data_IF_525237083081
#
_entry.id   IF_525237083081
#
_cell.length_a   1.000
_cell.length_b   1.000
_cell.length_c   1.000
_cell.angle_alpha   90.00
_cell.angle_beta   90.00
_cell.angle_gamma   90.00
#
_symmetry.space_group_name_H-M   'P 1'
#
loop_
_entity.id
_entity.type
_entity.pdbx_description
1 polymer ?
#
# COMPACT_ATOMS: atom_id res chain seq x y z
N UNK A 1 -2.00 -13.43 3.32
CA UNK A 1 -1.69 -12.30 2.24
C UNK A 1 -2.52 -12.16 0.88
N UNK A 2 -2.47 -13.86 0.06
CA UNK A 2 -2.93 -13.52 -1.45
C UNK A 2 -4.00 -14.15 -1.51
N UNK A 3 -4.69 -14.18 -0.31
CA UNK A 3 -5.97 -14.76 -0.03
C UNK A 3 -7.19 -13.40 0.91
N UNK A 4 -6.65 -12.46 1.22
CA UNK A 4 -7.59 -12.12 2.21
C UNK A 4 -8.35 -11.25 1.92
N UNK A 5 -8.21 -10.35 0.60
CA UNK A 5 -9.83 -9.72 -0.30
C UNK A 5 -10.24 -10.75 -1.35
N UNK A 6 -9.21 -10.81 -2.43
CA UNK A 6 -8.69 -11.59 -3.43
C UNK A 6 -8.42 -12.52 -3.66
N UNK A 7 -8.80 -13.35 -4.29
CA UNK A 7 -8.03 -14.83 -4.23
C UNK A 7 -6.83 -14.52 -5.33
N UNK A 8 -5.41 -14.79 -5.11
CA UNK A 8 -4.43 -14.85 -5.78
C UNK A 8 -3.56 -16.26 -5.69
N UNK A 9 -3.00 -16.54 -7.11
CA UNK A 9 -2.23 -17.84 -6.98
C UNK A 9 -0.80 -17.25 -6.13
N UNK A 10 -0.58 -16.18 -6.24
CA UNK A 10 1.11 -15.44 -6.50
C UNK A 10 1.13 -14.20 -6.18
N UNK A 11 2.28 -13.78 -6.34
CA UNK A 11 2.71 -12.40 -6.49
C UNK A 11 2.42 -12.29 -8.51
N UNK A 12 1.84 -11.30 -8.82
CA UNK A 12 1.36 -10.87 -10.32
C UNK A 12 2.74 -10.91 -11.38
N UNK A 13 3.05 -11.50 -12.36
CA UNK A 13 4.11 -10.92 -12.84
C UNK A 13 3.60 -9.71 -13.91
N UNK A 14 4.82 -8.89 -13.52
CA UNK A 14 5.02 -7.49 -13.81
C UNK A 14 5.36 -7.48 -15.03
N UNK A 15 5.24 -6.92 -16.40
CA UNK A 15 5.70 -6.92 -17.81
C UNK A 15 7.12 -6.37 -18.39
N UNK A 16 7.60 -5.65 -16.77
CA UNK A 16 8.34 -4.48 -16.73
C UNK A 16 9.81 -5.40 -16.21
N UNK A 17 9.85 -6.36 -15.17
CA UNK A 17 10.83 -7.04 -14.65
C UNK A 17 10.90 -8.00 -14.46
N UNK A 18 11.61 -9.01 -14.73
CA UNK A 18 11.92 -10.46 -14.78
C UNK A 18 12.50 -10.81 -13.63
N UNK A 19 11.44 -11.03 -12.53
CA UNK A 19 11.97 -11.29 -11.27
C UNK A 19 12.60 -12.38 -10.84
N UNK A 20 13.91 -12.82 -10.27
CA UNK A 20 15.02 -13.63 -9.60
C UNK A 20 13.91 -15.08 -8.85
N UNK A 21 12.95 -14.63 -8.71
CA UNK A 21 11.89 -15.28 -7.47
C UNK A 21 10.68 -15.48 -7.87
N UNK A 22 10.15 -16.23 -7.94
CA UNK A 22 8.61 -16.55 -7.74
C UNK A 22 7.52 -16.09 -6.72
N UNK A 23 8.16 -15.41 -5.39
CA UNK A 23 7.75 -15.48 -4.10
C UNK A 23 7.66 -13.81 -3.56
N UNK A 24 7.26 -13.07 -3.13
CA UNK A 24 7.45 -12.00 -2.49
C UNK A 24 8.29 -12.27 -1.24
N UNK A 25 9.18 -11.16 -1.44
CA UNK A 25 10.07 -11.44 -0.19
C UNK A 25 9.56 -10.06 0.90
N UNK A 26 9.63 -10.59 2.32
CA UNK A 26 9.50 -9.43 4.07
C UNK A 26 9.67 -10.11 4.85
N UNK A 27 9.29 -9.08 5.48
CA UNK A 27 9.96 -9.60 7.19
C UNK A 27 8.56 -10.05 8.12
N UNK A 28 8.87 -10.91 8.58
CA UNK A 28 7.66 -11.32 9.40
C UNK A 28 8.14 -10.43 10.90
N UNK A 29 7.06 -10.14 11.98
CA UNK A 29 7.20 -9.84 13.73
C UNK A 29 6.13 -10.38 13.91
N UNK A 30 6.58 -11.67 15.30
CA UNK A 30 5.07 -11.94 15.71
C UNK A 30 4.76 -12.92 14.72
N UNK A 31 5.35 -13.39 13.51
CA UNK A 31 4.35 -14.25 12.71
C UNK A 31 3.22 -13.60 11.81
N UNK A 32 3.36 -12.35 11.70
CA UNK A 32 2.42 -11.47 10.87
C UNK A 32 3.92 -10.73 10.04
N UNK A 33 3.31 -10.22 8.54
CA UNK A 33 3.80 -9.59 7.56
C UNK A 33 3.83 -8.43 7.86
N UNK A 34 5.18 -7.64 8.42
CA UNK A 34 5.32 -6.31 8.63
C UNK A 34 5.77 -5.60 7.78
N UNK A 35 6.62 -6.40 6.55
CA UNK A 35 7.31 -5.30 5.50
C UNK A 35 7.63 -6.24 4.36
N UNK A 36 7.01 -5.75 3.47
CA UNK A 36 7.23 -5.93 1.73
C UNK A 36 8.00 -5.49 1.06
N UNK A 37 8.87 -6.80 0.45
CA UNK A 37 9.96 -5.42 -0.43
C UNK A 37 10.04 -6.22 -1.81
N UNK A 38 9.74 -5.64 -2.93
CA UNK A 38 9.73 -6.32 -4.28
C UNK A 38 10.50 -5.22 -5.11
N UNK A 39 11.26 -6.04 -5.61
CA UNK A 39 12.19 -5.86 -7.44
C UNK A 39 11.39 -5.38 -8.52
N UNK A 40 9.96 -5.86 -7.97
CA UNK A 40 9.20 -5.75 -9.27
C UNK A 40 8.39 -4.20 -8.90
N UNK A 41 8.21 -4.17 -10.85
CA UNK A 41 7.87 -2.56 -10.38
C UNK A 41 6.62 -2.69 -10.38
N UNK A 42 5.46 -2.90 -9.50
CA UNK A 42 4.03 -2.74 -9.54
C UNK A 42 3.54 -1.21 -9.90
N UNK A 43 4.00 -0.29 -9.18
CA UNK A 43 3.50 0.75 -9.29
C UNK A 43 3.92 1.65 -11.19
N UNK A 44 4.94 1.30 -11.31
CA UNK A 44 5.03 1.13 -13.05
C UNK A 44 4.18 0.58 -13.93
N UNK A 45 3.44 -0.89 -13.41
CA UNK A 45 2.73 -1.69 -13.91
C UNK A 45 1.23 -0.80 -13.76
N UNK A 46 0.76 -0.65 -12.69
CA UNK A 46 -0.55 0.39 -12.73
C UNK A 46 -0.83 1.45 -13.53
N UNK A 47 0.44 1.97 -13.54
CA UNK A 47 0.70 3.75 -14.27
C UNK A 47 0.64 3.69 -15.68
N UNK A 48 0.86 2.61 -16.54
CA UNK A 48 1.12 2.51 -17.91
C UNK A 48 -0.43 2.24 -18.67
N UNK A 49 -0.81 3.65 -19.00
CA UNK A 49 -2.01 3.58 -20.19
C UNK A 49 -1.83 2.56 -21.12
N UNK A 50 -2.86 2.68 -22.11
CA UNK A 50 -2.72 1.86 -23.27
C UNK A 50 -2.27 0.59 -23.47
N UNK A 51 -1.75 -0.77 -22.99
CA UNK A 51 -1.80 -2.01 -22.83
C UNK A 51 -3.21 -2.72 -22.54
N UNK A 52 -3.77 -3.01 -23.35
CA UNK A 52 -4.93 -3.93 -22.93
C UNK A 52 -4.37 -5.44 -22.16
N UNK A 53 -4.98 -5.60 -21.37
CA UNK A 53 -5.06 -7.30 -20.77
C UNK A 53 -4.02 -7.37 -19.51
N UNK A 54 -4.25 -8.01 -18.63
CA UNK A 54 -4.11 -9.04 -17.65
C UNK A 54 -3.01 -8.49 -16.41
N UNK A 55 -1.53 -8.10 -16.90
CA UNK A 55 -0.88 -7.70 -15.48
C UNK A 55 -1.61 -6.55 -15.00
N UNK A 56 -2.11 -5.74 -15.01
CA UNK A 56 -2.61 -4.54 -14.41
C UNK A 56 -3.58 -4.88 -13.25
N UNK A 57 -4.93 -5.60 -13.83
CA UNK A 57 -5.45 -6.13 -12.72
C UNK A 57 -5.14 -7.09 -11.49
N UNK A 58 -4.87 -7.63 -12.19
CA UNK A 58 -3.83 -8.70 -11.20
C UNK A 58 -2.81 -7.72 -9.86
N UNK A 59 -2.15 -7.01 -10.65
CA UNK A 59 -1.22 -6.27 -9.90
C UNK A 59 -2.27 -5.20 -8.61
N UNK A 60 -3.12 -4.70 -9.38
CA UNK A 60 -4.37 -3.92 -8.33
C UNK A 60 -4.70 -4.85 -7.51
N UNK A 61 -5.16 -6.07 -7.98
CA UNK A 61 -5.70 -7.52 -6.71
C UNK A 61 -4.59 -7.30 -5.64
N UNK A 62 -3.38 -7.45 -6.11
CA UNK A 62 -2.40 -7.76 -5.07
C UNK A 62 -2.33 -6.54 -4.55
N UNK A 63 -2.50 -5.18 -5.03
CA UNK A 63 -2.12 -4.08 -4.11
C UNK A 63 -3.41 -4.11 -3.22
N UNK A 64 -4.91 -4.01 -3.52
CA UNK A 64 -5.59 -4.60 -2.79
C UNK A 64 -5.22 -5.02 -1.45
N UNK A 65 -4.99 -6.17 -1.75
CA UNK A 65 -4.69 -7.58 -0.73
C UNK A 65 -3.57 -7.24 0.58
N UNK A 66 -2.25 -6.59 0.10
CA UNK A 66 -2.01 -5.66 0.61
C UNK A 66 -2.26 -4.73 1.52
N UNK A 67 -3.06 -3.48 1.18
CA UNK A 67 -3.90 -2.99 1.85
C UNK A 67 -5.03 -3.78 3.08
N UNK A 68 -5.59 -4.17 2.72
CA UNK A 68 -6.86 -5.34 3.12
C UNK A 68 -5.57 -5.98 4.31
N UNK A 69 -5.07 -6.47 4.09
CA UNK A 69 -4.24 -7.11 4.89
C UNK A 69 -3.52 -6.02 5.84
N UNK A 70 -2.95 -5.18 5.31
CA UNK A 70 -1.96 -4.19 6.42
C UNK A 70 -3.22 -3.35 7.66
N UNK A 71 -4.63 -3.49 7.67
CA UNK A 71 -5.71 -2.52 7.73
C UNK A 71 -5.96 -3.65 8.99
N UNK A 72 -6.45 -5.02 8.63
CA UNK A 72 -6.66 -5.84 9.09
C UNK A 72 -5.94 -6.61 10.28
N UNK A 73 -5.18 -6.98 9.80
CA UNK A 73 -4.02 -7.98 10.37
C UNK A 73 -2.70 -7.68 11.03
N UNK A 74 -2.27 -6.23 10.26
CA UNK A 74 -1.27 -6.00 10.63
C UNK A 74 -0.60 -4.50 11.56
N UNK A 75 -2.20 -4.22 12.25
CA UNK A 75 -2.90 -3.13 13.15
C UNK A 75 -2.54 -1.95 12.94
N UNK A 76 -2.49 -1.51 10.96
CA UNK A 76 -2.15 -0.33 10.75
C UNK A 76 -3.51 0.41 10.47
N UNK A 77 -4.78 -0.26 10.85
CA UNK A 77 -5.92 0.21 11.81
C UNK A 77 -5.92 1.26 13.10
N UNK A 78 -5.08 0.87 13.83
CA UNK A 78 -4.25 1.16 14.89
C UNK A 78 -4.10 2.89 15.10
N UNK A 79 -3.59 3.19 14.08
CA UNK A 79 -3.28 4.72 13.92
C UNK A 79 -4.10 5.90 14.78
N UNK A 80 -4.89 5.05 15.98
CA UNK A 80 -5.10 6.10 17.02
C UNK A 80 -4.22 7.21 17.82
N UNK A 81 -3.02 6.65 16.98
CA UNK A 81 -1.69 7.18 18.22
C UNK A 81 -0.69 7.81 16.90
N UNK A 82 -0.92 7.58 15.81
CA UNK A 82 -0.57 8.43 14.06
C UNK A 82 -1.04 10.27 14.13
N UNK A 83 0.24 10.75 14.82
CA UNK A 83 -0.48 12.12 14.43
C UNK A 83 0.73 12.98 13.65
N UNK A 84 0.49 13.19 12.78
CA UNK A 84 1.66 13.87 11.42
C UNK A 84 2.41 14.56 12.52
N UNK A 85 3.53 14.95 12.58
CA UNK A 85 4.47 15.86 13.19
C UNK A 85 4.38 17.44 12.51
N UNK A 86 3.58 17.55 11.68
CA UNK A 86 3.41 18.75 11.58
C UNK A 86 1.63 18.92 11.32
N UNK A 87 0.89 18.17 12.70
CA UNK A 87 -0.61 18.56 12.62
C UNK A 87 -0.65 19.34 13.97
N UNK A 88 0.26 19.51 14.84
CA UNK A 88 0.63 20.49 15.81
C UNK A 88 0.67 21.64 15.69
N UNK A 89 1.60 21.83 14.31
CA UNK A 89 2.34 23.34 13.70
C UNK A 89 0.86 24.11 12.98
N UNK A 90 -0.25 23.31 12.34
CA UNK A 90 -1.09 23.63 11.61
C UNK A 90 -2.52 24.10 12.67
N UNK A 91 -2.62 23.53 13.96
CA UNK A 91 -3.61 24.08 15.13
C UNK A 91 -2.85 25.08 15.85
N UNK A 92 -1.83 25.53 15.74
CA UNK A 92 -1.89 26.59 16.03
C UNK A 92 -1.57 27.87 15.19
N UNK A 93 -2.23 28.02 14.38
CA UNK A 93 -2.63 29.18 13.32
C UNK A 93 -3.30 30.10 14.11
N UNK A 94 -3.16 30.91 14.47
CA UNK A 94 -4.09 32.00 14.89
C UNK A 94 -5.80 31.93 13.86
N UNK A 95 -6.63 31.49 14.80
CA UNK A 95 -8.25 32.09 14.52
C UNK A 95 -8.23 33.08 13.82
N UNK A 96 -8.55 33.15 12.65
CA UNK A 96 -8.62 34.73 11.66
C UNK A 96 -9.48 35.69 12.95
N UNK A 97 -8.97 37.05 13.13
CA UNK A 97 -9.19 38.16 13.97
C UNK A 97 -11.15 38.23 13.09
N UNK A 98 -11.92 38.01 14.19
CA UNK A 98 -13.34 38.39 13.32
C UNK A 98 -13.80 40.18 13.83
N UNK A 99 -13.09 40.76 12.57
CA UNK A 99 -13.54 41.98 12.71
C UNK A 99 -12.96 42.75 11.57
N UNK A 100 -13.94 43.51 10.70
CA UNK A 100 -13.88 44.47 9.85
C UNK A 100 -15.66 45.48 10.29
N UNK A 101 -15.30 46.27 10.37
CA UNK A 101 -16.88 47.24 10.80
C UNK A 101 -17.91 47.33 9.67
#
# INVERSE_FOLDING_TARGET
>A
MYRCFFSLGGPPLTAITSPRTSQLEGILIDGRLAVIYSERAYVGSMTREGTRWSPQLATFKLMTNIIVYALTHGGISDYSNYTPIDFQKRVSLPAKPSSIP
#
